data_IF_801132026875
#
_entry.id   IF_801132026875
#
_cell.length_a   1.000
_cell.length_b   1.000
_cell.length_c   1.000
_cell.angle_alpha   90.00
_cell.angle_beta   90.00
_cell.angle_gamma   90.00
#
_symmetry.space_group_name_H-M   'P 1'
#
loop_
_entity.id
_entity.type
_entity.pdbx_description
1 polymer ?
#
# COMPACT_ATOMS: atom_id res chain seq x y z
N UNK A 1 -25.16 -1.51 33.78
CA UNK A 1 -24.37 -2.30 32.90
C UNK A 1 -23.42 -2.61 33.84
N UNK A 2 -22.04 -3.75 34.23
CA UNK A 2 -21.10 -3.35 34.88
C UNK A 2 -19.77 -2.44 34.43
N UNK A 3 -20.01 -2.30 33.22
CA UNK A 3 -19.17 -1.30 32.41
C UNK A 3 -19.82 0.18 32.85
N UNK A 4 -21.15 0.46 33.19
CA UNK A 4 -21.01 1.55 33.73
C UNK A 4 -20.95 2.31 35.17
N UNK A 5 -20.72 1.30 35.63
CA UNK A 5 -19.34 1.03 37.14
C UNK A 5 -18.29 0.91 36.91
N UNK A 6 -17.62 1.19 35.82
CA UNK A 6 -16.25 1.44 35.17
C UNK A 6 -15.82 -0.42 35.75
N UNK A 7 -16.59 -1.03 35.68
CA UNK A 7 -15.35 -2.61 36.17
C UNK A 7 -15.17 -3.31 34.51
N UNK A 8 -13.81 -3.64 34.51
CA UNK A 8 -13.53 -4.10 33.53
C UNK A 8 -14.22 -6.36 33.72
N UNK A 9 -14.75 -6.51 33.52
CA UNK A 9 -15.14 -8.51 33.38
C UNK A 9 -13.95 -8.40 32.53
N UNK A 10 -13.74 -10.12 33.43
CA UNK A 10 -12.73 -10.82 32.64
C UNK A 10 -13.28 -12.42 32.70
N UNK A 11 -13.65 -12.63 31.48
CA UNK A 11 -14.65 -14.21 30.93
C UNK A 11 -13.72 -14.74 30.59
N UNK A 12 -13.55 -16.50 31.03
CA UNK A 12 -13.34 -17.47 30.74
C UNK A 12 -14.22 -18.57 30.60
N UNK A 13 -13.79 -19.79 29.86
CA UNK A 13 -14.32 -20.96 29.79
C UNK A 13 -14.56 -21.81 31.39
N UNK A 14 -15.57 -22.12 31.69
CA UNK A 14 -15.61 -22.84 33.26
C UNK A 14 -15.00 -24.38 33.45
N UNK A 15 -14.16 -24.33 32.73
CA UNK A 15 -13.13 -25.67 32.73
C UNK A 15 -13.44 -26.78 33.98
N UNK A 16 -13.70 -26.27 35.40
CA UNK A 16 -13.25 -26.68 36.62
C UNK A 16 -14.65 -27.20 36.51
N UNK A 17 -15.61 -27.28 36.00
CA UNK A 17 -16.95 -27.99 36.34
C UNK A 17 -17.81 -28.32 34.79
N UNK A 18 -16.96 -28.23 33.60
CA UNK A 18 -17.22 -28.86 32.31
C UNK A 18 -17.00 -30.35 32.13
N UNK A 19 -18.23 -31.45 32.58
CA UNK A 19 -18.18 -32.51 32.10
C UNK A 19 -17.88 -33.06 30.48
N UNK A 20 -17.98 -31.80 29.79
CA UNK A 20 -17.73 -32.19 28.33
C UNK A 20 -16.88 -32.95 27.88
N UNK A 21 -17.16 -34.18 26.84
CA UNK A 21 -16.18 -35.09 26.90
C UNK A 21 -15.51 -35.06 24.83
N UNK A 22 -16.91 -34.04 24.35
CA UNK A 22 -16.75 -33.81 23.02
C UNK A 22 -16.88 -32.31 22.64
N UNK A 23 -16.89 -31.77 21.59
CA UNK A 23 -17.26 -30.40 21.00
C UNK A 23 -18.76 -30.22 21.18
N UNK A 24 -19.32 -29.51 21.39
CA UNK A 24 -20.53 -29.54 21.54
C UNK A 24 -20.74 -28.28 20.01
N UNK A 25 -21.12 -29.16 19.12
CA UNK A 25 -22.19 -28.61 18.02
C UNK A 25 -23.00 -28.36 18.29
N UNK A 26 -23.80 -27.26 18.27
CA UNK A 26 -24.73 -26.37 17.65
C UNK A 26 -25.26 -26.20 16.54
N UNK A 27 -26.28 -25.43 15.94
CA UNK A 27 -26.70 -25.12 14.63
C UNK A 27 -25.36 -24.60 13.70
N UNK A 28 -24.50 -23.62 15.09
CA UNK A 28 -23.34 -22.90 14.30
C UNK A 28 -22.22 -23.38 14.16
N UNK A 29 -21.86 -24.32 15.04
CA UNK A 29 -20.66 -25.49 14.62
C UNK A 29 -19.44 -24.64 15.05
N UNK A 30 -19.33 -23.62 16.36
CA UNK A 30 -18.48 -22.82 16.88
C UNK A 30 -18.29 -22.87 18.33
N UNK A 31 -18.32 -23.77 18.92
CA UNK A 31 -18.52 -23.46 20.56
C UNK A 31 -17.50 -24.63 21.37
N UNK A 32 -15.87 -24.17 20.81
CA UNK A 32 -14.97 -25.04 21.45
C UNK A 32 -13.68 -24.35 22.54
N UNK A 33 -13.44 -23.11 21.72
CA UNK A 33 -12.38 -22.35 22.69
C UNK A 33 -12.80 -21.24 22.61
N UNK A 34 -11.61 -20.51 23.50
CA UNK A 34 -12.18 -19.27 23.56
C UNK A 34 -12.15 -17.99 22.72
N UNK A 35 -11.77 -18.76 21.52
CA UNK A 35 -11.89 -17.72 20.42
C UNK A 35 -13.38 -17.25 19.84
N UNK A 36 -13.96 -18.17 20.07
CA UNK A 36 -15.25 -18.87 19.78
C UNK A 36 -16.12 -17.85 20.72
N UNK A 37 -15.68 -18.24 21.51
CA UNK A 37 -16.36 -17.90 22.98
C UNK A 37 -16.26 -16.29 23.05
N UNK A 38 -15.01 -15.54 22.29
CA UNK A 38 -14.91 -14.29 22.38
C UNK A 38 -15.71 -13.62 20.85
N UNK A 39 -15.81 -14.30 20.03
CA UNK A 39 -16.83 -14.12 19.04
C UNK A 39 -18.34 -13.84 19.87
N UNK A 40 -18.70 -14.88 20.21
CA UNK A 40 -20.13 -14.95 20.78
C UNK A 40 -20.65 -13.44 21.82
N UNK A 41 -19.46 -13.52 22.83
CA UNK A 41 -19.58 -12.74 24.13
C UNK A 41 -19.47 -10.94 23.29
N UNK A 42 -18.69 -10.63 22.32
CA UNK A 42 -18.64 -9.43 21.58
C UNK A 42 -20.28 -9.47 20.35
N UNK A 43 -20.82 -10.50 19.96
CA UNK A 43 -21.94 -9.61 19.35
C UNK A 43 -23.30 -9.74 20.50
N UNK A 44 -23.06 -10.54 21.55
CA UNK A 44 -24.31 -10.32 22.30
C UNK A 44 -24.25 -8.86 23.23
N UNK A 45 -22.87 -8.40 23.40
CA UNK A 45 -22.41 -7.36 24.20
C UNK A 45 -22.76 -6.03 22.69
N UNK A 46 -22.85 -6.44 21.63
CA UNK A 46 -23.14 -5.44 20.67
C UNK A 46 -21.46 -4.62 20.59
N UNK A 47 -20.47 -5.16 20.76
CA UNK A 47 -19.57 -4.41 20.58
C UNK A 47 -18.95 -4.02 19.83
N UNK A 48 -18.09 -2.42 19.74
CA UNK A 48 -17.71 -2.04 18.34
C UNK A 48 -16.19 -2.94 17.42
N UNK A 49 -16.08 -3.85 18.37
CA UNK A 49 -14.38 -3.90 18.18
C UNK A 49 -14.30 -5.06 18.92
N UNK A 50 -14.02 -6.38 18.14
CA UNK A 50 -13.13 -7.34 19.29
C UNK A 50 -11.57 -7.56 18.44
N UNK A 51 -11.17 -7.86 19.59
CA UNK A 51 -9.64 -7.77 19.69
C UNK A 51 -8.92 -9.40 19.51
N UNK A 52 -8.61 -10.15 18.65
CA UNK A 52 -8.09 -10.86 19.34
C UNK A 52 -6.36 -10.98 19.13
N UNK A 53 -5.66 -11.45 20.32
CA UNK A 53 -4.44 -11.12 20.62
C UNK A 53 -3.85 -12.95 20.32
N UNK A 54 -2.64 -12.63 18.93
CA UNK A 54 -1.76 -13.87 18.29
C UNK A 54 -0.82 -14.00 19.27
N UNK A 55 0.40 -14.69 18.75
CA UNK A 55 1.58 -15.04 19.00
C UNK A 55 2.15 -14.89 17.43
N UNK A 56 1.15 -14.72 16.39
CA UNK A 56 1.95 -13.74 15.17
C UNK A 56 1.14 -12.66 14.82
N UNK A 57 1.83 -11.63 14.26
CA UNK A 57 1.23 -10.16 13.61
C UNK A 57 -0.13 -9.99 13.25
N UNK A 58 -0.56 -11.66 12.31
CA UNK A 58 -2.04 -11.56 11.55
C UNK A 58 -1.44 -12.64 10.64
N UNK A 59 -2.69 -12.34 9.68
CA UNK A 59 -3.03 -13.20 9.21
C UNK A 59 -2.13 -13.10 7.55
N UNK A 60 -1.42 -13.94 7.21
CA UNK A 60 -0.42 -14.21 6.25
C UNK A 60 -0.38 -14.58 4.81
N UNK A 61 0.03 -14.16 3.86
CA UNK A 61 -0.42 -14.84 2.26
C UNK A 61 0.02 -16.23 1.86
N UNK A 62 1.09 -16.69 2.77
CA UNK A 62 1.71 -17.67 3.13
C UNK A 62 2.36 -17.85 4.32
N UNK A 63 3.64 -19.39 4.52
CA UNK A 63 4.29 -19.28 5.25
C UNK A 63 5.01 -17.79 5.94
N UNK A 64 4.84 -17.26 7.24
CA UNK A 64 5.64 -16.47 7.59
C UNK A 64 7.04 -16.50 7.15
N UNK A 65 7.69 -17.62 7.08
CA UNK A 65 9.20 -17.85 6.90
C UNK A 65 9.95 -17.14 5.45
N UNK A 66 8.80 -17.52 4.53
CA UNK A 66 9.07 -17.25 2.84
C UNK A 66 9.04 -15.71 2.67
N UNK A 67 10.16 -15.37 1.92
CA UNK A 67 10.18 -13.85 1.43
C UNK A 67 9.23 -13.24 0.65
N UNK A 68 8.35 -13.95 0.32
CA UNK A 68 7.17 -13.69 -0.90
C UNK A 68 6.10 -12.97 0.64
N UNK A 69 5.79 -13.99 1.37
CA UNK A 69 5.02 -13.77 2.40
C UNK A 69 4.46 -12.54 2.86
N UNK A 70 3.22 -11.94 2.28
CA UNK A 70 2.81 -10.92 3.03
C UNK A 70 1.37 -10.60 4.19
N UNK A 71 1.50 -9.69 5.07
CA UNK A 71 0.78 -9.49 6.01
C UNK A 71 -0.44 -8.92 5.27
N UNK A 72 -1.82 -9.60 5.27
CA UNK A 72 -2.84 -9.42 4.74
C UNK A 72 -3.34 -8.44 5.94
N UNK A 73 -3.64 -7.22 5.84
CA UNK A 73 -4.13 -5.96 6.71
C UNK A 73 -5.60 -5.94 6.02
N UNK A 74 -6.17 -6.74 5.61
CA UNK A 74 -7.62 -6.41 5.45
C UNK A 74 -7.86 -8.09 4.84
N UNK A 75 -8.91 -9.00 5.47
CA UNK A 75 -9.21 -10.00 5.33
C UNK A 75 -10.48 -9.80 3.96
N UNK A 76 -10.94 -10.69 3.12
CA UNK A 76 -11.55 -10.89 2.11
C UNK A 76 -11.99 -12.17 2.10
N UNK A 77 -12.97 -12.67 2.20
CA UNK A 77 -13.43 -14.39 1.94
C UNK A 77 -12.98 -14.51 0.46
N UNK A 78 -13.75 -13.85 -0.78
CA UNK A 78 -13.27 -14.37 -1.46
C UNK A 78 -12.09 -14.61 -2.39
N UNK A 79 -11.41 -13.55 -2.41
CA UNK A 79 -9.81 -13.34 -2.48
C UNK A 79 -8.64 -14.56 -1.36
N UNK A 80 -9.27 -14.48 -0.02
CA UNK A 80 -8.06 -14.65 0.81
C UNK A 80 -8.21 -16.51 1.20
N UNK A 81 -9.46 -16.92 1.21
CA UNK A 81 -9.62 -18.12 1.89
C UNK A 81 -9.41 -19.43 1.15
N UNK A 82 -8.91 -19.30 -0.18
CA UNK A 82 -8.06 -20.71 -0.37
C UNK A 82 -6.69 -19.99 -0.54
N UNK A 83 -6.16 -19.04 0.08
CA UNK A 83 -4.91 -18.59 -0.17
C UNK A 83 -4.36 -18.89 1.45
N UNK A 84 -4.81 -18.83 2.46
CA UNK A 84 -4.67 -19.32 3.95
C UNK A 84 -4.13 -20.78 3.95
N UNK A 85 -2.79 -20.76 4.03
CA UNK A 85 -2.33 -22.26 5.12
C UNK A 85 -2.24 -22.15 6.19
N UNK A 86 -3.24 -22.46 7.03
CA UNK A 86 -3.38 -22.50 8.26
C UNK A 86 -2.41 -23.72 8.91
N UNK A 87 -0.77 -22.99 9.39
CA UNK A 87 0.31 -23.78 9.80
C UNK A 87 -0.46 -24.44 11.24
N UNK A 88 0.51 -25.56 11.10
CA UNK A 88 0.38 -26.75 12.18
C UNK A 88 -0.10 -25.77 13.62
N UNK A 89 -1.03 -26.54 14.26
CA UNK A 89 -1.81 -26.41 15.81
C UNK A 89 -0.31 -26.08 16.96
N UNK A 90 -0.25 -24.80 17.64
CA UNK A 90 0.68 -24.30 18.38
C UNK A 90 0.43 -25.18 19.73
N UNK A 91 1.84 -25.58 20.11
CA UNK A 91 2.19 -26.22 21.04
C UNK A 91 1.99 -26.21 22.43
N UNK A 92 0.34 -25.32 22.83
CA UNK A 92 0.43 -24.94 24.06
C UNK A 92 -1.27 -24.60 24.00
N UNK A 93 -1.84 -24.09 22.75
CA UNK A 93 -3.42 -24.06 22.86
C UNK A 93 -4.38 -24.77 22.08
N UNK A 94 -5.13 -25.37 22.36
CA UNK A 94 -6.38 -26.29 21.77
C UNK A 94 -6.73 -25.40 20.85
N UNK A 95 -6.99 -24.32 20.24
CA UNK A 95 -7.37 -23.93 18.85
C UNK A 95 -6.56 -23.42 18.05
N UNK A 96 -6.27 -23.67 17.27
CA UNK A 96 -4.97 -23.28 15.94
C UNK A 96 -5.41 -22.09 15.11
N UNK A 97 -4.41 -21.18 14.32
CA UNK A 97 -4.97 -20.26 13.24
C UNK A 97 -6.66 -20.45 12.51
N UNK A 98 -6.25 -21.62 11.84
CA UNK A 98 -7.81 -21.77 11.77
C UNK A 98 -9.25 -21.12 12.17
N UNK A 99 -9.21 -21.27 14.02
CA UNK A 99 -9.87 -21.13 14.80
C UNK A 99 -10.67 -19.76 14.84
N UNK A 100 -9.18 -19.35 15.31
CA UNK A 100 -9.05 -17.35 15.05
C UNK A 100 -9.58 -16.76 14.10
N UNK A 101 -9.31 -17.62 12.78
CA UNK A 101 -10.06 -16.90 11.75
C UNK A 101 -11.44 -17.50 11.40
N UNK A 102 -12.34 -18.44 11.64
CA UNK A 102 -13.58 -18.73 12.18
C UNK A 102 -14.56 -17.86 12.56
N UNK A 103 -14.02 -17.55 13.97
CA UNK A 103 -13.99 -17.01 15.04
C UNK A 103 -14.34 -15.27 14.44
N UNK A 104 -13.32 -15.15 13.72
CA UNK A 104 -13.16 -13.27 13.11
C UNK A 104 -13.82 -13.55 12.12
N UNK A 105 -14.20 -14.02 11.20
CA UNK A 105 -15.38 -13.96 10.04
C UNK A 105 -16.51 -14.59 10.84
N UNK A 106 -16.78 -15.26 11.50
CA UNK A 106 -18.63 -15.50 12.42
C UNK A 106 -18.89 -13.99 12.89
N UNK A 107 -17.98 -13.74 13.40
CA UNK A 107 -18.29 -12.55 14.67
C UNK A 107 -18.43 -11.29 13.58
N UNK A 108 -17.41 -10.87 12.84
CA UNK A 108 -17.64 -9.86 11.45
C UNK A 108 -18.19 -9.84 10.46
N UNK A 109 -19.20 -11.18 10.42
CA UNK A 109 -20.41 -11.43 9.41
C UNK A 109 -21.90 -11.17 10.32
N UNK A 110 -21.43 -11.11 11.49
CA UNK A 110 -22.95 -11.10 12.41
C UNK A 110 -22.32 -9.43 12.95
N UNK A 111 -21.39 -8.60 12.27
CA UNK A 111 -21.50 -7.02 12.19
C UNK A 111 -20.78 -6.56 13.03
N UNK A 112 -19.96 -7.30 13.80
CA UNK A 112 -18.73 -6.75 14.54
C UNK A 112 -17.69 -7.02 14.36
N UNK A 113 -16.39 -6.04 13.54
CA UNK A 113 -15.94 -5.91 13.19
C UNK A 113 -14.48 -6.70 14.04
N UNK A 114 -13.46 -7.51 13.49
CA UNK A 114 -12.38 -7.96 14.58
C UNK A 114 -11.26 -7.84 13.92
N UNK A 115 -10.02 -7.57 14.63
CA UNK A 115 -8.67 -7.45 14.36
C UNK A 115 -7.93 -8.63 15.02
N UNK A 116 -6.83 -9.30 14.22
CA UNK A 116 -6.06 -10.30 15.26
C UNK A 116 -5.02 -9.74 14.91
N UNK A 117 -4.00 -9.53 15.82
CA UNK A 117 -2.80 -8.71 15.97
C UNK A 117 -2.12 -9.59 16.99
N UNK A 118 -0.61 -9.17 17.01
CA UNK A 118 0.10 -9.98 17.91
C UNK A 118 -0.03 -9.31 19.19
N UNK A 119 -0.18 -10.66 20.13
CA UNK A 119 0.00 -10.26 22.04
C UNK A 119 0.97 -9.62 22.28
N UNK A 120 2.36 -9.96 21.55
CA UNK A 120 3.85 -10.06 21.90
C UNK A 120 4.13 -8.16 21.93
N UNK A 121 3.67 -7.61 20.61
CA UNK A 121 4.31 -6.49 20.27
C UNK A 121 3.35 -5.62 20.81
N UNK A 122 4.54 -4.37 20.97
CA UNK A 122 4.30 -3.09 21.76
C UNK A 122 2.96 -2.17 21.81
N UNK A 123 2.36 -2.41 22.42
CA UNK A 123 1.21 -1.12 21.90
C UNK A 123 0.27 -1.74 21.17
N UNK A 124 0.41 -2.93 20.37
CA UNK A 124 -1.03 -3.25 19.56
C UNK A 124 -2.34 -2.72 19.83
N UNK A 125 -2.78 -3.29 20.81
CA UNK A 125 -4.02 -2.37 21.40
C UNK A 125 -4.10 -1.19 21.38
N UNK A 126 -3.70 -0.32 21.39
CA UNK A 126 -3.63 1.03 21.18
C UNK A 126 -3.17 1.57 19.94
N UNK A 127 -2.96 1.01 19.29
CA UNK A 127 -2.31 0.96 17.54
C UNK A 127 -3.70 0.58 17.33
N UNK A 128 -4.32 -0.51 17.51
CA UNK A 128 -5.70 -0.91 16.94
C UNK A 128 -6.52 0.30 17.12
N UNK A 129 -6.55 0.63 18.32
CA UNK A 129 -7.84 1.66 18.62
C UNK A 129 -7.42 2.64 18.19
N UNK A 130 -6.60 3.24 17.41
CA UNK A 130 -6.05 4.25 16.94
C UNK A 130 -6.54 4.45 15.36
N UNK A 131 -7.00 2.72 15.05
CA UNK A 131 -6.73 3.11 13.18
C UNK A 131 -5.54 2.40 12.71
N UNK A 132 -4.57 2.90 13.40
CA UNK A 132 -3.46 1.69 12.75
C UNK A 132 -3.44 0.65 11.66
N UNK A 133 -2.68 0.55 10.78
CA UNK A 133 -2.82 -0.68 9.84
C UNK A 133 -1.97 -2.14 10.32
N UNK A 134 -2.52 -2.31 11.75
CA UNK A 134 -1.24 -3.09 12.05
C UNK A 134 -2.65 -4.91 12.17
N UNK A 135 -1.67 -5.90 12.10
CA UNK A 135 -2.55 -6.98 12.29
C UNK A 135 -3.42 -6.79 10.63
N UNK A 136 -4.47 -8.10 11.07
CA UNK A 136 -5.14 -8.12 10.18
C UNK A 136 -6.80 -7.99 10.44
N UNK A 137 -7.70 -7.26 9.68
CA UNK A 137 -9.40 -6.70 9.73
C UNK A 137 -9.74 -7.47 9.28
N UNK A 138 -10.71 -8.00 9.93
CA UNK A 138 -11.88 -8.85 9.48
C UNK A 138 -13.29 -7.70 9.18
N UNK A 139 -13.61 -7.68 8.50
CA UNK A 139 -15.17 -6.97 7.80
C UNK A 139 -16.14 -7.18 6.87
N UNK A 140 -17.22 -7.49 7.69
CA UNK A 140 -18.71 -7.74 6.35
C UNK A 140 -18.53 -6.78 5.09
N UNK A 141 -18.33 -5.76 5.32
CA UNK A 141 -17.81 -4.93 4.13
C UNK A 141 -16.67 -4.89 3.47
N UNK A 142 -15.67 -5.48 3.76
CA UNK A 142 -14.18 -5.21 3.78
C UNK A 142 -13.89 -5.88 2.43
N UNK A 143 -14.83 -6.58 1.31
CA UNK A 143 -14.94 -6.58 -0.51
C UNK A 143 -15.22 -5.54 -1.16
N UNK A 144 -16.42 -4.30 -0.57
CA UNK A 144 -16.84 -3.12 -0.76
C UNK A 144 -15.65 -1.96 -1.12
N UNK A 145 -14.73 -2.53 0.47
CA UNK A 145 -13.50 -1.24 -0.07
C UNK A 145 -12.88 -1.59 -0.65
N UNK A 146 -12.54 -0.17 -1.59
CA UNK A 146 -11.24 -0.36 -2.75
C UNK A 146 -10.18 -0.70 -1.83
N UNK A 147 -9.20 -0.84 -2.55
CA UNK A 147 -7.76 -1.41 -1.79
C UNK A 147 -7.04 0.08 -2.15
N UNK A 148 -6.74 0.91 -0.48
CA UNK A 148 -6.51 1.90 -0.77
C UNK A 148 -4.83 1.50 -1.40
N UNK A 149 -4.99 2.84 -2.43
CA UNK A 149 -3.94 2.89 -3.43
C UNK A 149 -2.70 3.62 -2.71
N UNK A 150 -3.11 4.12 -1.38
CA UNK A 150 -1.75 4.51 -0.40
C UNK A 150 -0.91 3.95 -0.62
N UNK A 151 0.20 3.97 -1.31
CA UNK A 151 1.63 4.13 -1.25
C UNK A 151 2.18 5.10 -0.65
N UNK A 152 2.78 4.67 0.87
CA UNK A 152 3.38 6.14 1.85
C UNK A 152 4.07 6.48 0.79
N UNK A 153 4.53 8.22 1.09
CA UNK A 153 5.01 9.22 0.67
C UNK A 153 6.82 8.55 0.64
N UNK A 154 7.19 7.88 1.52
CA UNK A 154 8.27 7.08 2.06
C UNK A 154 8.21 6.06 0.84
N UNK A 155 7.49 4.85 1.01
CA UNK A 155 7.73 4.06 -0.13
C UNK A 155 7.90 4.22 -1.72
N UNK A 156 7.17 5.84 -2.26
CA UNK A 156 7.35 6.48 -3.22
C UNK A 156 8.45 6.64 -3.01
N UNK A 157 9.32 7.39 -2.65
CA UNK A 157 11.03 7.70 -2.37
C UNK A 157 11.90 6.71 -2.46
N UNK A 158 11.44 5.76 -1.74
CA UNK A 158 12.28 4.33 -2.01
C UNK A 158 12.31 3.73 -3.46
N UNK A 159 11.19 3.71 -3.74
CA UNK A 159 10.96 3.39 -5.46
C UNK A 159 11.52 4.11 -6.39
N UNK A 160 11.43 5.71 -6.18
CA UNK A 160 12.12 6.51 -6.81
C UNK A 160 13.89 6.20 -6.91
N UNK A 161 14.55 6.31 -5.57
CA UNK A 161 15.75 5.75 -5.39
C UNK A 161 16.26 4.56 -6.29
N UNK A 162 15.68 3.72 -6.00
CA UNK A 162 15.87 2.47 -6.79
C UNK A 162 15.76 2.63 -8.19
N UNK A 163 14.86 3.16 -8.87
CA UNK A 163 14.29 3.54 -10.24
C UNK A 163 15.80 4.15 -10.86
N UNK A 164 16.04 5.29 -9.46
CA UNK A 164 17.32 6.02 -9.99
C UNK A 164 18.63 5.15 -10.33
N UNK A 165 19.00 4.92 -9.72
CA UNK A 165 20.26 3.59 -9.84
C UNK A 165 19.72 3.15 -10.92
N UNK A 166 19.20 2.59 -11.31
CA UNK A 166 19.03 1.33 -12.73
C UNK A 166 18.93 2.79 -13.62
N UNK A 167 18.22 3.51 -13.60
CA UNK A 167 18.06 4.62 -14.78
C UNK A 167 19.83 5.14 -15.21
N UNK A 168 20.09 5.34 -14.16
CA UNK A 168 21.75 5.80 -14.11
C UNK A 168 22.66 4.86 -15.01
N UNK A 169 22.32 3.11 -14.95
CA UNK A 169 22.63 2.60 -15.31
C UNK A 169 22.51 1.87 -16.96
N UNK A 170 21.57 2.43 -17.50
CA UNK A 170 21.47 2.71 -18.96
C UNK A 170 22.40 3.00 -19.96
N UNK A 171 22.40 2.77 -21.24
CA UNK A 171 22.96 3.73 -22.35
C UNK A 171 22.25 4.83 -22.40
N UNK A 172 23.39 5.60 -23.20
CA UNK A 172 22.62 6.56 -24.32
C UNK A 172 21.65 6.11 -24.92
N UNK A 173 21.51 5.19 -25.56
CA UNK A 173 20.71 4.74 -26.44
C UNK A 173 19.48 4.31 -25.70
N UNK A 174 19.37 3.42 -24.88
CA UNK A 174 18.53 3.49 -23.84
C UNK A 174 17.67 4.26 -23.41
N UNK A 175 18.09 5.12 -22.58
CA UNK A 175 17.64 6.49 -22.13
C UNK A 175 16.69 7.16 -23.25
N UNK A 176 18.00 7.55 -24.44
CA UNK A 176 16.72 8.26 -25.87
C UNK A 176 15.92 7.37 -26.49
N UNK A 177 15.92 5.91 -26.45
CA UNK A 177 14.54 5.24 -26.51
C UNK A 177 13.47 5.97 -25.63
N UNK A 178 13.76 5.36 -24.36
CA UNK A 178 12.70 6.11 -23.54
C UNK A 178 12.00 7.53 -23.58
N UNK A 179 12.91 8.14 -24.12
CA UNK A 179 12.34 9.96 -24.67
C UNK A 179 11.52 9.75 -25.75
N UNK A 180 11.93 8.88 -26.73
CA UNK A 180 11.38 8.58 -27.98
C UNK A 180 10.02 8.09 -27.78
N UNK A 181 10.04 6.85 -26.96
CA UNK A 181 9.08 6.24 -26.84
C UNK A 181 7.72 7.30 -25.88
N UNK A 182 8.51 7.82 -24.82
CA UNK A 182 7.40 9.13 -24.25
C UNK A 182 6.58 10.10 -25.61
N UNK A 183 7.39 10.66 -26.18
CA UNK A 183 7.06 11.45 -27.31
C UNK A 183 5.86 10.96 -28.19
N UNK A 184 6.44 9.64 -28.46
CA UNK A 184 4.99 8.63 -29.64
C UNK A 184 3.72 8.51 -28.75
N UNK A 185 3.75 8.15 -27.78
CA UNK A 185 2.98 8.30 -26.41
C UNK A 185 2.10 9.03 -26.30
N UNK A 186 2.65 10.15 -26.22
CA UNK A 186 1.84 11.75 -26.29
C UNK A 186 1.54 12.07 -27.51
N UNK A 187 1.58 11.65 -28.63
CA UNK A 187 0.92 11.83 -29.55
C UNK A 187 0.05 11.02 -30.13
N UNK A 188 0.11 9.66 -29.60
CA UNK A 188 -0.52 8.15 -30.18
C UNK A 188 -2.10 8.49 -28.86
N UNK A 189 -2.05 9.37 -27.83
CA UNK A 189 -3.12 9.55 -26.91
C UNK A 189 -3.28 10.91 -26.40
N UNK A 190 -2.72 11.82 -28.00
CA UNK A 190 -3.35 13.08 -27.66
C UNK A 190 -4.82 13.13 -27.32
N UNK A 191 -6.01 12.33 -28.37
CA UNK A 191 -7.27 12.94 -27.99
C UNK A 191 -7.86 12.51 -26.71
N UNK A 192 -7.29 11.43 -26.01
CA UNK A 192 -7.38 10.99 -24.81
C UNK A 192 -6.25 12.07 -23.28
N UNK A 193 -5.61 12.33 -23.71
CA UNK A 193 -5.28 13.83 -22.49
C UNK A 193 -5.80 14.82 -22.85
N UNK A 194 -6.35 15.25 -23.79
CA UNK A 194 -7.56 16.23 -24.07
C UNK A 194 -8.31 16.46 -23.65
N UNK A 195 -8.89 14.99 -23.79
CA UNK A 195 -10.40 14.80 -23.16
C UNK A 195 -10.14 14.77 -21.34
N UNK A 196 -9.41 14.55 -21.24
CA UNK A 196 -9.03 14.40 -19.73
C UNK A 196 -8.60 15.80 -19.39
N UNK A 197 -8.03 16.29 -20.19
CA UNK A 197 -7.68 17.87 -19.60
C UNK A 197 -8.82 18.81 -19.52
N UNK A 198 -9.93 18.47 -20.21
CA UNK A 198 -11.08 19.55 -20.42
C UNK A 198 -12.10 18.95 -19.29
N UNK A 199 -11.84 17.65 -18.93
CA UNK A 199 -12.55 16.84 -17.55
C UNK A 199 -12.16 17.63 -16.28
N UNK A 200 -10.37 17.84 -15.94
CA UNK A 200 -10.10 18.73 -15.44
C UNK A 200 -10.78 20.32 -15.26
N UNK A 201 -10.30 20.78 -16.75
CA UNK A 201 -11.00 22.46 -16.13
C UNK A 201 -12.29 22.41 -16.28
N UNK A 202 -13.41 21.70 -16.69
CA UNK A 202 -14.78 21.94 -16.33
C UNK A 202 -15.28 21.59 -14.73
N UNK A 203 -14.26 20.58 -13.51
CA UNK A 203 -13.97 20.10 -12.40
C UNK A 203 -13.33 21.26 -11.79
N UNK A 204 -12.42 22.37 -12.34
CA UNK A 204 -11.57 23.46 -11.88
C UNK A 204 -12.57 24.44 -11.95
N UNK A 205 -13.42 24.59 -13.01
CA UNK A 205 -14.69 26.21 -13.01
C UNK A 205 -15.46 25.51 -11.90
N UNK A 206 -16.19 24.29 -12.08
CA UNK A 206 -17.66 23.63 -10.86
C UNK A 206 -16.65 24.19 -9.56
N UNK A 207 -15.44 24.09 -8.92
CA UNK A 207 -14.94 24.07 -7.67
C UNK A 207 -14.39 25.64 -7.64
N UNK A 208 -14.42 26.74 -8.44
CA UNK A 208 -14.63 28.22 -8.25
C UNK A 208 -12.94 28.91 -8.72
N UNK A 209 -12.45 28.20 -9.11
CA UNK A 209 -10.73 28.59 -9.78
C UNK A 209 -10.54 29.22 -9.81
N UNK A 210 -9.28 30.31 -9.72
CA UNK A 210 -9.06 31.76 -10.48
C UNK A 210 -8.80 31.19 -12.13
N UNK A 211 -9.54 32.44 -12.31
CA UNK A 211 -8.89 32.41 -13.98
C UNK A 211 -7.76 32.64 -14.46
N UNK A 212 -6.58 32.65 -13.82
CA UNK A 212 -5.32 32.70 -13.62
C UNK A 212 -4.92 30.89 -13.50
N UNK A 213 -5.24 30.19 -12.93
CA UNK A 213 -4.71 28.82 -12.52
C UNK A 213 -5.49 28.16 -13.74
N UNK A 214 -6.65 27.87 -14.15
CA UNK A 214 -7.32 27.98 -14.96
C UNK A 214 -6.45 27.80 -16.70
N UNK A 215 -6.54 28.78 -16.43
CA UNK A 215 -5.37 29.46 -17.65
C UNK A 215 -4.24 28.64 -18.15
N UNK A 216 -3.69 28.51 -16.88
CA UNK A 216 -2.16 27.40 -16.83
C UNK A 216 -2.79 25.94 -16.97
N UNK A 217 -3.81 26.09 -16.50
CA UNK A 217 -4.01 24.29 -16.84
C UNK A 217 -4.69 23.67 -17.91
N UNK A 218 -4.86 24.49 -18.82
CA UNK A 218 -5.45 24.69 -19.82
C UNK A 218 -4.25 24.17 -20.97
N UNK A 219 -4.52 22.75 -21.51
CA UNK A 219 -3.74 22.41 -22.80
C UNK A 219 -3.81 23.12 -24.11
N UNK A 220 -3.52 23.94 -25.05
CA UNK A 220 -4.12 23.96 -25.96
C UNK A 220 -3.60 23.61 -27.40
N UNK A 221 -4.67 23.85 -28.61
CA UNK A 221 -4.08 22.84 -29.92
C UNK A 221 -2.92 22.98 -30.33
N UNK A 222 -2.03 21.86 -29.96
CA UNK A 222 -0.50 21.89 -30.95
C UNK A 222 0.45 21.67 -29.43
N UNK A 223 -0.39 21.75 -28.44
CA UNK A 223 1.09 21.96 -27.33
C UNK A 223 1.37 20.44 -27.44
N UNK A 224 0.46 19.28 -27.15
CA UNK A 224 0.47 18.12 -27.17
C UNK A 224 2.08 17.63 -27.92
N UNK A 225 1.53 18.03 -29.37
CA UNK A 225 3.04 17.74 -30.38
C UNK A 225 3.83 18.48 -30.53
N UNK A 226 3.87 20.16 -29.67
CA UNK A 226 5.42 20.65 -29.18
C UNK A 226 5.85 20.22 -28.35
N UNK A 227 5.16 19.30 -27.18
CA UNK A 227 5.76 18.71 -26.26
C UNK A 227 6.05 17.42 -26.61
N UNK A 228 5.77 16.82 -27.48
CA UNK A 228 6.20 15.29 -28.59
C UNK A 228 7.84 15.86 -29.25
N UNK A 229 8.03 17.02 -29.79
CA UNK A 229 9.04 17.90 -30.67
C UNK A 229 9.93 17.95 -29.55
N UNK A 230 9.71 18.24 -28.02
CA UNK A 230 10.86 18.88 -27.48
C UNK A 230 11.10 17.84 -26.25
N UNK A 231 10.95 17.00 -26.40
CA UNK A 231 10.79 15.70 -26.00
C UNK A 231 12.31 14.68 -27.24
N UNK A 232 11.75 14.58 -28.20
CA UNK A 232 12.45 14.08 -29.55
C UNK A 232 14.10 15.19 -29.41
N UNK A 233 14.02 16.37 -29.16
CA UNK A 233 14.95 17.29 -29.17
C UNK A 233 15.86 17.24 -28.29
N UNK A 234 15.22 16.90 -26.57
CA UNK A 234 16.25 16.31 -25.65
C UNK A 234 16.60 15.09 -26.12
N UNK A 235 16.19 13.99 -26.72
CA UNK A 235 16.35 12.54 -27.42
C UNK A 235 18.14 12.74 -28.38
N UNK A 236 17.97 13.55 -28.54
CA UNK A 236 19.05 14.27 -29.95
C UNK A 236 20.32 15.05 -29.43
N UNK A 237 20.10 15.32 -27.96
CA UNK A 237 21.07 16.36 -27.01
C UNK A 237 22.03 14.96 -26.61
N UNK A 238 23.37 15.78 -26.45
CA UNK A 238 24.49 14.66 -26.29
C UNK A 238 24.29 14.12 -24.73
N UNK A 239 24.41 13.23 -24.16
CA UNK A 239 24.17 12.59 -23.36
C UNK A 239 24.97 13.05 -21.95
N UNK A 240 24.27 13.75 -20.86
CA UNK A 240 25.03 14.87 -20.03
C UNK A 240 25.91 14.01 -18.93
N UNK A 241 25.51 12.74 -18.70
CA UNK A 241 25.72 11.93 -17.57
C UNK A 241 27.36 11.34 -18.22
N UNK A 242 27.97 10.98 -17.11
CA UNK A 242 29.43 10.09 -17.12
C UNK A 242 30.78 10.81 -17.98
N UNK A 243 30.37 12.10 -18.54
CA UNK A 243 31.53 13.12 -19.37
C UNK A 243 32.18 13.36 -18.11
N UNK A 244 34.10 12.81 -18.68
CA UNK A 244 35.03 14.15 -17.73
C UNK A 244 35.11 14.92 -18.35
N UNK A 245 34.69 15.68 -17.32
CA UNK A 245 34.87 17.55 -17.22
C UNK A 245 36.13 17.53 -16.32
N UNK A 246 36.97 16.76 -16.00
CA UNK A 246 38.81 17.13 -15.70
C UNK A 246 39.08 15.76 -15.36
N UNK A 247 40.62 15.78 -15.89
CA UNK A 247 41.65 14.90 -15.99
C UNK A 247 42.77 15.63 -15.61
N UNK A 248 43.43 14.65 -14.61
CA UNK A 248 44.67 14.91 -13.81
C UNK A 248 45.96 14.38 -13.23
N UNK A 249 46.81 13.88 -13.93
CA UNK A 249 47.88 12.96 -13.34
C UNK A 249 48.09 13.29 -12.29
N UNK A 250 47.62 13.15 -10.71
CA UNK A 250 48.34 13.82 -9.67
C UNK A 250 49.93 12.76 -9.36
N UNK A 251 49.93 11.61 -9.30
CA UNK A 251 51.54 11.15 -9.69
C UNK A 251 51.60 9.57 -10.53
N UNK A 252 53.03 9.43 -10.49
CA UNK A 252 52.83 8.32 -11.47
C UNK A 252 52.00 7.46 -11.39
N UNK A 253 51.47 7.27 -12.64
CA UNK A 253 50.09 5.72 -12.52
C UNK A 253 48.97 6.39 -11.81
N UNK A 254 48.72 7.43 -10.85
CA UNK A 254 47.62 7.96 -10.12
C UNK A 254 47.21 9.65 -10.94
N UNK A 255 45.61 9.14 -11.42
CA UNK A 255 45.08 9.56 -12.37
C UNK A 255 43.30 9.79 -11.71
N UNK A 256 43.66 11.27 -11.58
CA UNK A 256 42.14 11.41 -10.88
C UNK A 256 41.62 12.39 -11.86
N UNK A 257 39.74 11.65 -12.01
CA UNK A 257 38.88 12.16 -13.17
C UNK A 257 38.02 12.86 -12.26
N UNK A 258 36.94 13.97 -12.60
CA UNK A 258 36.00 14.72 -12.46
C UNK A 258 35.15 14.11 -13.61
N UNK A 259 33.86 13.81 -13.54
CA UNK A 259 32.99 13.13 -14.13
C UNK A 259 31.81 13.88 -13.93
N UNK A 260 30.56 13.58 -14.49
CA UNK A 260 29.64 14.28 -14.71
C UNK A 260 28.82 13.48 -13.94
N UNK A 261 28.00 13.14 -13.13
CA UNK A 261 26.47 12.14 -12.74
C UNK A 261 25.32 12.88 -12.37
N UNK A 262 24.34 12.04 -12.18
CA UNK A 262 22.93 12.44 -12.16
C UNK A 262 22.72 13.01 -10.65
N UNK A 263 22.06 14.17 -9.89
CA UNK A 263 22.20 14.54 -8.66
C UNK A 263 21.11 13.12 -7.97
N UNK A 264 20.35 12.46 -8.43
CA UNK A 264 19.65 11.09 -7.64
C UNK A 264 17.88 11.28 -7.89
N UNK A 265 17.15 11.76 -6.93
CA UNK A 265 16.32 11.87 -7.12
C UNK A 265 15.68 13.30 -7.09
N UNK A 266 14.60 13.61 -8.10
CA UNK A 266 13.89 15.03 -7.49
C UNK A 266 12.27 14.69 -7.13
N UNK A 267 12.37 15.47 -6.40
CA UNK A 267 10.89 15.82 -5.68
C UNK A 267 10.52 16.94 -6.68
N UNK A 268 9.30 17.11 -7.33
CA UNK A 268 8.91 18.26 -8.36
C UNK A 268 7.35 18.63 -7.80
N UNK A 269 7.01 20.01 -7.48
CA UNK A 269 5.80 20.60 -6.66
C UNK A 269 5.66 21.32 -8.03
N UNK A 270 4.42 21.48 -8.49
CA UNK A 270 3.72 22.41 -9.53
C UNK A 270 2.41 22.50 -9.47
N UNK A 271 2.07 23.44 -9.85
CA UNK A 271 0.34 23.73 -9.28
C UNK A 271 -0.07 24.30 -10.94
N UNK A 272 -1.17 23.72 -11.28
CA UNK A 272 -2.31 23.77 -12.37
C UNK A 272 -0.79 23.84 -14.02
N UNK A 273 0.03 23.16 -14.01
CA UNK A 273 0.80 23.28 -15.08
C UNK A 273 1.40 21.76 -15.50
N UNK A 274 0.19 20.89 -16.51
CA UNK A 274 0.36 19.48 -16.76
C UNK A 274 1.33 19.33 -17.84
N UNK A 275 1.91 20.72 -18.67
CA UNK A 275 3.04 20.47 -19.32
C UNK A 275 4.27 20.48 -18.82
N UNK A 276 4.58 21.04 -17.34
CA UNK A 276 5.63 20.93 -16.58
C UNK A 276 6.06 19.80 -16.49
N UNK A 277 4.80 18.57 -16.05
CA UNK A 277 4.87 17.03 -15.97
C UNK A 277 6.21 16.74 -17.14
N UNK A 278 5.51 16.63 -18.15
CA UNK A 278 6.08 15.92 -19.29
C UNK A 278 8.04 16.50 -19.53
N UNK A 279 7.67 17.82 -19.51
CA UNK A 279 9.20 18.74 -19.55
C UNK A 279 10.05 18.11 -18.26
N UNK A 280 10.11 18.23 -17.43
CA UNK A 280 10.58 17.92 -16.36
C UNK A 280 10.78 16.25 -15.98
N UNK A 281 9.83 15.26 -16.20
CA UNK A 281 10.00 13.92 -16.41
C UNK A 281 11.26 13.57 -17.59
N UNK A 282 11.23 14.16 -18.54
CA UNK A 282 11.90 13.89 -20.02
C UNK A 282 13.23 14.89 -19.83
N UNK A 283 13.54 15.32 -18.62
CA UNK A 283 14.82 16.20 -18.02
C UNK A 283 15.24 15.12 -17.37
N UNK A 284 14.64 14.37 -16.05
CA UNK A 284 14.84 13.32 -15.57
C UNK A 284 15.16 12.43 -16.28
N UNK A 285 15.17 12.07 -17.32
CA UNK A 285 15.21 9.94 -18.10
C UNK A 285 16.73 10.43 -18.46
#
# INVERSE_FOLDING_TARGET
SLLELRVIPIFNENDAISTRKAPYEDSSGIFWDNDSLAGLLALELKADLLVLLSDVDGLYSGPPSEPSSKLIHTYIKEKHYHEITFGDKSRVGRGGMTAKVQAAVWASTGGVPVVITSGCASQSLVKVLRGEKIGTLFHKNASLWEPSKDTSAREMAVAARDCSRRLQNLTSEERKKILVDVADALEANEDLIRSENEADLAAAHEAGYESALVSRLTLKPGKIASLAKSVRTLANMEDPINEILKRTEVADGLVLEKTSCPLGVLLIIFESRPDALVQIASLAI
#
